data_IF_252606603507
#
_entry.id   IF_252606603507
#
_cell.length_a   1.000
_cell.length_b   1.000
_cell.length_c   1.000
_cell.angle_alpha   90.00
_cell.angle_beta   90.00
_cell.angle_gamma   90.00
#
_symmetry.space_group_name_H-M   'P 1'
#
loop_
_entity.id
_entity.type
_entity.pdbx_description
1 polymer ?
#
# COMPACT_ATOMS: atom_id res chain seq x y z
N UNK A 1 -0.24 -7.76 -13.89
CA UNK A 1 -0.74 -7.52 -13.17
C UNK A 1 0.74 -7.45 -11.80
N UNK A 2 1.67 -8.66 -11.71
CA UNK A 2 2.64 -8.36 -11.42
C UNK A 2 3.71 -7.29 -11.11
N UNK A 3 3.93 -6.42 -12.13
CA UNK A 3 4.71 -5.38 -12.74
C UNK A 3 3.73 -3.94 -11.50
N UNK A 4 2.62 -4.28 -11.08
CA UNK A 4 1.70 -3.11 -10.36
C UNK A 4 1.86 -3.62 -8.96
N UNK A 5 1.88 -5.16 -8.92
CA UNK A 5 1.70 -5.71 -7.13
C UNK A 5 3.01 -5.46 -6.52
N UNK A 6 4.38 -5.67 -7.61
CA UNK A 6 5.73 -5.18 -6.81
C UNK A 6 5.97 -3.95 -6.08
N UNK A 7 6.28 -2.77 -7.20
CA UNK A 7 5.85 -1.62 -6.80
C UNK A 7 5.33 -1.34 -5.77
N UNK A 8 3.75 -1.60 -5.22
CA UNK A 8 2.57 -1.45 -4.00
C UNK A 8 3.26 -2.11 -3.65
N UNK A 9 3.38 -3.20 -3.26
CA UNK A 9 4.54 -3.89 -1.74
C UNK A 9 5.84 -3.36 -1.79
N UNK A 10 6.31 -2.84 -2.46
CA UNK A 10 7.31 -2.07 -1.34
C UNK A 10 7.08 -0.74 -1.14
N UNK A 11 6.17 -0.11 -2.02
CA UNK A 11 5.38 1.32 -0.79
C UNK A 11 4.93 0.61 0.27
N UNK A 12 4.10 -0.29 0.54
CA UNK A 12 3.72 -1.17 2.15
C UNK A 12 4.97 -1.17 2.78
N UNK A 13 6.00 -2.11 2.15
CA UNK A 13 7.05 -2.78 2.94
C UNK A 13 7.88 -1.20 3.94
N UNK A 14 8.27 -0.06 2.52
CA UNK A 14 8.67 0.81 3.28
C UNK A 14 7.65 1.60 3.93
N UNK A 15 6.69 1.89 4.30
CA UNK A 15 5.74 2.22 5.22
C UNK A 15 6.10 1.22 6.60
N UNK A 16 5.90 0.02 6.69
CA UNK A 16 6.05 -0.68 7.94
C UNK A 16 7.21 -0.35 8.08
N UNK A 17 8.73 -0.23 7.49
CA UNK A 17 10.19 0.24 8.00
C UNK A 17 9.87 1.39 8.20
N UNK A 18 9.13 2.40 7.76
CA UNK A 18 9.09 3.43 8.73
C UNK A 18 8.46 4.16 9.98
N UNK A 19 7.16 2.46 10.39
CA UNK A 19 6.55 2.66 11.35
C UNK A 19 7.63 2.80 12.85
N UNK A 20 8.77 1.74 11.85
CA UNK A 20 9.82 0.73 13.10
C UNK A 20 10.94 2.41 13.70
N UNK A 21 10.86 3.56 13.05
CA UNK A 21 11.98 4.51 13.27
C UNK A 21 11.23 5.00 15.10
N UNK A 22 11.63 6.44 14.99
CA UNK A 22 11.28 7.26 16.05
C UNK A 22 10.48 8.10 15.11
N UNK A 23 9.00 8.56 15.51
CA UNK A 23 8.41 9.30 14.70
C UNK A 23 7.31 10.06 15.50
N UNK A 24 7.37 11.06 15.19
CA UNK A 24 6.09 12.26 16.14
C UNK A 24 4.68 12.14 16.16
N UNK A 25 3.62 12.78 16.75
CA UNK A 25 2.23 12.12 16.56
C UNK A 25 1.63 12.44 15.07
N UNK A 26 2.36 13.69 14.39
CA UNK A 26 2.09 13.87 13.44
C UNK A 26 1.76 13.01 12.17
N UNK A 27 3.47 12.94 12.15
CA UNK A 27 4.06 11.55 11.18
C UNK A 27 3.42 10.26 11.76
N UNK A 28 3.28 9.97 12.87
CA UNK A 28 2.27 8.37 12.78
C UNK A 28 0.67 8.75 12.18
N UNK A 29 0.16 10.01 12.16
CA UNK A 29 -1.30 10.13 12.18
C UNK A 29 -0.85 10.14 10.02
N UNK A 30 0.37 10.38 9.73
CA UNK A 30 0.33 11.00 8.27
C UNK A 30 0.88 9.24 7.72
N UNK A 31 1.41 8.46 8.71
CA UNK A 31 2.09 6.97 7.99
C UNK A 31 0.55 6.44 8.02
N UNK A 32 -0.11 6.39 9.14
CA UNK A 32 -1.35 5.31 9.52
C UNK A 32 -2.40 5.79 8.11
N UNK A 33 -2.52 6.81 7.61
CA UNK A 33 -3.03 7.76 6.50
C UNK A 33 -2.38 6.64 5.38
N UNK A 34 -1.25 7.20 5.03
CA UNK A 34 -0.74 6.05 3.97
C UNK A 34 -0.76 4.74 3.75
N UNK A 35 -0.58 4.25 5.10
CA UNK A 35 -0.89 2.29 4.70
C UNK A 35 -2.06 2.48 4.60
N UNK A 36 -3.17 2.76 5.19
CA UNK A 36 -4.48 2.56 4.59
C UNK A 36 -4.77 3.03 3.49
N UNK A 37 -4.20 3.92 2.93
CA UNK A 37 -4.85 4.01 1.08
C UNK A 37 -3.92 3.36 0.15
N UNK A 38 -2.57 2.83 0.91
CA UNK A 38 -1.55 2.00 -0.07
C UNK A 38 -2.44 0.11 0.19
N UNK A 39 -3.33 -0.10 0.71
CA UNK A 39 -3.58 -0.94 1.67
C UNK A 39 -4.85 -1.26 0.46
N UNK A 40 -5.51 -0.11 0.23
CA UNK A 40 -7.14 0.10 -0.55
C UNK A 40 -6.65 0.33 -2.04
N UNK A 41 -6.19 0.87 -2.10
CA UNK A 41 -5.12 0.82 -3.55
C UNK A 41 -4.93 -0.27 -4.15
N UNK A 42 -4.22 -1.34 -3.32
CA UNK A 42 -3.77 -2.79 -3.74
C UNK A 42 -5.07 -3.41 -3.77
N UNK A 43 -6.14 -3.06 -2.94
CA UNK A 43 -7.49 -4.35 -3.07
C UNK A 43 -8.05 -3.60 -4.01
N UNK A 44 -8.48 -2.81 -4.57
CA UNK A 44 -9.10 -1.92 -5.76
C UNK A 44 -7.96 -2.72 -7.29
N UNK A 45 -6.62 -2.49 -7.00
CA UNK A 45 -5.66 -3.13 -8.20
C UNK A 45 -5.96 -4.62 -8.31
N UNK A 46 -6.10 -5.05 -7.40
CA UNK A 46 -6.43 -6.57 -7.38
C UNK A 46 -7.87 -7.24 -7.75
N UNK A 47 -8.63 -6.14 -7.41
CA UNK A 47 -10.47 -6.38 -8.55
C UNK A 47 -10.63 -5.82 -9.86
N UNK A 48 -9.51 -4.97 -10.00
CA UNK A 48 -9.66 -5.19 -11.38
C UNK A 48 -8.87 -5.59 -12.42
N UNK A 49 -7.39 -6.45 -11.65
CA UNK A 49 -7.21 -7.41 -12.26
C UNK A 49 -7.94 -9.05 -12.16
N UNK A 50 -8.45 -9.07 -11.25
CA UNK A 50 -9.62 -10.24 -11.62
C UNK A 50 -10.89 -10.01 -12.31
N UNK A 51 -11.35 -8.88 -12.80
CA UNK A 51 -12.05 -8.65 -13.37
C UNK A 51 -11.35 -8.47 -14.82
N UNK A 52 -10.23 -8.31 -15.20
CA UNK A 52 -9.67 -8.05 -16.71
C UNK A 52 -9.33 -9.73 -17.30
N UNK A 53 -9.45 -10.68 -16.26
CA UNK A 53 -8.56 -12.11 -16.57
C UNK A 53 -10.37 -13.22 -16.94
N UNK A 54 -11.59 -12.23 -16.83
CA UNK A 54 -12.71 -12.67 -16.71
C UNK A 54 -12.87 -12.79 -18.35
N UNK A 55 -12.56 -12.11 -19.16
CA UNK A 55 -12.99 -11.65 -20.56
C UNK A 55 -11.76 -12.50 -21.13
#
# INVERSE_FOLDING_TARGET
SHEIRTPMNGVLGMLNLLQRTQLDSNQIRRLKLAQSSAESLLLLINDILDFSKVD
#
